data_IF_956198020435
#
_entry.id   IF_956198020435
#
_cell.length_a   1.000
_cell.length_b   1.000
_cell.length_c   1.000
_cell.angle_alpha   90.00
_cell.angle_beta   90.00
_cell.angle_gamma   90.00
#
_symmetry.space_group_name_H-M   'P 1'
#
loop_
_entity.id
_entity.type
_entity.pdbx_description
1 polymer ?
#
# COMPACT_ATOMS: atom_id res chain seq x y z
N UNK A 1 24.32 28.23 -43.65
CA UNK A 1 24.40 27.79 -42.01
C UNK A 1 23.24 26.97 -41.87
N UNK A 2 23.22 25.73 -42.15
CA UNK A 2 21.89 24.84 -41.86
C UNK A 2 22.08 24.28 -40.34
N UNK A 3 22.01 24.19 -39.45
CA UNK A 3 21.68 23.67 -38.30
C UNK A 3 20.89 22.07 -39.19
N UNK A 4 21.48 20.96 -38.87
CA UNK A 4 21.01 19.91 -38.50
C UNK A 4 19.49 19.20 -37.44
N UNK A 5 18.36 18.87 -38.02
CA UNK A 5 17.11 18.70 -36.82
C UNK A 5 17.81 17.32 -35.98
N UNK A 6 17.64 17.50 -35.27
CA UNK A 6 17.67 16.58 -34.56
C UNK A 6 16.42 15.75 -34.27
N UNK A 7 16.40 14.04 -34.95
CA UNK A 7 14.83 13.76 -35.10
C UNK A 7 14.64 13.12 -33.59
N UNK A 8 13.13 13.32 -32.74
CA UNK A 8 12.64 12.57 -32.02
C UNK A 8 13.05 10.62 -32.03
N UNK A 9 13.41 10.41 -30.81
CA UNK A 9 12.70 9.15 -30.64
C UNK A 9 13.65 8.97 -29.11
N UNK A 10 13.02 8.57 -28.17
CA UNK A 10 13.44 8.11 -27.03
C UNK A 10 12.10 7.72 -26.16
N UNK A 11 11.34 6.63 -26.72
CA UNK A 11 10.29 5.99 -25.96
C UNK A 11 10.58 5.48 -24.44
N UNK A 12 9.89 6.34 -23.43
CA UNK A 12 10.06 5.64 -22.21
C UNK A 12 9.13 4.54 -22.08
N UNK A 13 9.88 3.03 -22.25
CA UNK A 13 9.46 2.19 -21.88
C UNK A 13 8.82 2.03 -19.99
N UNK A 14 7.28 1.85 -20.42
CA UNK A 14 7.11 1.77 -18.84
C UNK A 14 7.90 0.44 -18.02
N UNK A 15 8.88 1.06 -16.70
CA UNK A 15 9.67 0.05 -15.94
C UNK A 15 8.71 -0.83 -15.38
N UNK A 16 8.68 -2.23 -15.70
CA UNK A 16 8.26 -3.74 -14.77
C UNK A 16 7.73 -3.06 -13.24
N UNK A 17 5.96 -3.56 -12.71
CA UNK A 17 6.26 -2.91 -11.42
C UNK A 17 7.48 -4.07 -10.79
N UNK A 18 7.86 -3.58 -9.67
CA UNK A 18 8.90 -3.81 -9.17
C UNK A 18 8.21 -4.90 -7.88
N UNK A 19 8.11 -6.33 -7.89
CA UNK A 19 7.23 -7.09 -7.66
C UNK A 19 8.45 -7.26 -6.12
N UNK A 20 7.50 -6.51 -4.84
CA UNK A 20 8.36 -6.26 -3.65
C UNK A 20 8.35 -7.87 -3.36
N UNK A 21 9.17 -8.04 -2.17
CA UNK A 21 9.03 -9.05 -1.39
C UNK A 21 7.72 -10.22 -1.47
N UNK A 22 8.10 -11.03 -1.04
CA UNK A 22 6.98 -12.39 -1.16
C UNK A 22 6.47 -12.00 -0.03
N UNK A 23 4.62 -11.68 0.39
CA UNK A 23 4.45 -10.99 1.58
C UNK A 23 3.35 -12.38 2.47
N UNK A 24 4.62 -12.32 3.38
CA UNK A 24 4.14 -13.26 4.40
C UNK A 24 3.67 -12.91 5.74
N UNK A 25 2.36 -13.67 6.50
CA UNK A 25 1.94 -13.23 7.69
C UNK A 25 1.86 -13.91 8.51
N UNK A 26 1.81 -13.70 9.57
CA UNK A 26 1.38 -14.03 10.56
C UNK A 26 0.28 -13.94 11.87
N UNK A 27 -0.88 -14.40 11.20
CA UNK A 27 -2.24 -14.34 11.24
C UNK A 27 -2.63 -15.20 12.64
N UNK A 28 -3.24 -14.59 13.41
CA UNK A 28 -3.71 -15.83 14.52
C UNK A 28 -5.24 -15.65 14.62
N UNK A 29 -5.91 -14.84 14.28
CA UNK A 29 -7.36 -14.65 14.49
C UNK A 29 -8.24 -14.20 13.31
N UNK A 30 -7.55 -14.03 12.48
CA UNK A 30 -8.06 -13.96 11.11
C UNK A 30 -8.64 -14.74 10.21
N UNK A 31 -8.09 -16.14 10.52
CA UNK A 31 -8.27 -16.93 9.49
C UNK A 31 -7.78 -16.94 8.46
N UNK A 32 -7.22 -15.86 7.91
CA UNK A 32 -6.83 -15.31 6.88
C UNK A 32 -7.98 -14.38 5.63
N UNK A 33 -8.84 -14.62 6.32
CA UNK A 33 -10.70 -14.09 5.38
C UNK A 33 -11.07 -12.89 6.19
N UNK A 34 -9.88 -11.90 6.38
CA UNK A 34 -10.53 -10.45 6.66
C UNK A 34 -9.12 -9.28 6.36
N UNK A 35 -9.16 -8.73 6.25
CA UNK A 35 -8.39 -7.76 5.48
C UNK A 35 -7.27 -7.04 6.73
N UNK A 36 -7.53 -7.63 7.77
CA UNK A 36 -6.11 -7.49 8.49
C UNK A 36 -4.98 -8.41 8.34
N UNK A 37 -5.47 -9.20 7.28
CA UNK A 37 -4.63 -10.58 6.79
C UNK A 37 -3.73 -9.74 5.60
N UNK A 38 -2.44 -8.88 5.44
CA UNK A 38 -1.65 -8.44 4.45
C UNK A 38 -1.88 -9.21 2.78
N UNK A 39 -2.18 -10.73 2.63
CA UNK A 39 -2.40 -11.56 1.46
C UNK A 39 -3.58 -11.27 1.26
N UNK A 40 -4.44 -11.70 2.07
CA UNK A 40 -6.07 -11.33 1.72
C UNK A 40 -6.39 -9.96 1.87
N UNK A 41 -5.72 -8.98 1.87
CA UNK A 41 -6.09 -7.30 1.69
C UNK A 41 -5.40 -7.36 0.45
N UNK A 42 -3.99 -7.95 -0.35
CA UNK A 42 -3.64 -7.91 -1.21
C UNK A 42 -4.36 -8.63 -2.37
N UNK A 43 -5.28 -9.37 -2.32
CA UNK A 43 -6.04 -10.43 -3.16
C UNK A 43 -5.35 -11.84 -3.66
N UNK A 44 -4.26 -12.15 -2.73
CA UNK A 44 -3.55 -13.30 -3.24
C UNK A 44 -3.82 -14.36 -1.47
N UNK A 45 -3.51 -15.46 -2.38
CA UNK A 45 -3.43 -17.06 -0.92
C UNK A 45 -2.07 -16.64 -0.51
N UNK A 46 -2.32 -17.49 0.67
CA UNK A 46 -1.22 -17.37 1.19
C UNK A 46 -0.49 -18.34 0.98
N UNK A 47 1.14 -17.77 0.60
CA UNK A 47 1.91 -19.36 0.10
C UNK A 47 3.32 -19.02 1.50
N UNK A 48 3.67 -19.71 2.14
CA UNK A 48 4.55 -19.92 3.09
C UNK A 48 4.51 -19.16 4.04
N UNK A 49 3.68 -18.92 4.41
CA UNK A 49 2.91 -17.93 5.66
C UNK A 49 2.91 -18.57 6.87
N UNK A 50 3.26 -18.32 8.10
CA UNK A 50 3.51 -18.20 9.38
C UNK A 50 1.64 -18.08 10.20
N UNK A 51 0.81 -18.26 9.88
CA UNK A 51 -0.17 -18.04 10.30
C UNK A 51 -1.04 -19.24 10.72
N UNK A 52 -1.71 -19.18 11.76
CA UNK A 52 -2.89 -20.08 12.43
C UNK A 52 -3.94 -20.40 11.84
N UNK A 53 -4.41 -21.50 11.62
CA UNK A 53 -5.65 -21.76 10.83
C UNK A 53 -6.19 -21.31 9.78
N UNK A 54 -4.89 -21.42 9.03
CA UNK A 54 -5.35 -20.06 7.79
C UNK A 54 -6.54 -21.31 6.60
N UNK A 55 -7.50 -20.20 6.44
CA UNK A 55 -8.09 -20.55 5.16
C UNK A 55 -8.44 -19.99 4.06
N UNK A 56 -7.29 -18.73 3.71
CA UNK A 56 -6.94 -18.41 2.40
C UNK A 56 -5.79 -18.88 1.76
N UNK A 57 -6.68 -20.38 1.34
CA UNK A 57 -5.72 -21.32 0.69
C UNK A 57 -6.79 -21.76 -0.54
N UNK A 58 -6.03 -22.21 -1.91
CA UNK A 58 -6.89 -22.94 -2.89
C UNK A 58 -8.33 -23.49 -2.75
N UNK A 59 -8.13 -24.20 -1.67
CA UNK A 59 -8.38 -25.53 -0.91
C UNK A 59 -9.99 -25.16 -0.70
N UNK A 60 -9.93 -23.69 -0.17
CA UNK A 60 -11.28 -22.41 0.48
C UNK A 60 -11.54 -21.70 -0.39
N UNK A 61 -11.41 -21.78 -1.87
CA UNK A 61 -11.57 -21.02 -3.32
C UNK A 61 -12.80 -19.80 -2.42
N UNK A 62 -14.10 -21.20 -2.51
CA UNK A 62 -14.94 -20.64 -2.06
C UNK A 62 -15.55 -19.54 -1.39
N UNK A 63 -14.98 -19.70 -0.20
CA UNK A 63 -14.97 -19.57 0.88
C UNK A 63 -14.66 -17.76 1.28
N UNK A 64 -12.99 -17.65 0.27
CA UNK A 64 -12.48 -16.89 0.13
C UNK A 64 -13.29 -15.73 -0.54
N UNK A 65 -13.86 -16.79 -2.04
CA UNK A 65 -14.79 -15.65 -2.73
C UNK A 65 -16.00 -14.79 -2.05
N UNK A 66 -16.64 -15.65 -1.10
CA UNK A 66 -17.87 -15.39 -0.70
C UNK A 66 -17.38 -14.00 0.19
N UNK A 67 -16.21 -14.23 0.84
CA UNK A 67 -15.73 -13.22 1.86
C UNK A 67 -15.29 -11.93 1.27
N UNK A 68 -15.00 -12.06 0.18
CA UNK A 68 -14.89 -11.08 -0.65
C UNK A 68 -15.30 -10.24 -0.89
N UNK A 69 -16.69 -11.04 -1.95
CA UNK A 69 -17.79 -10.49 -2.21
C UNK A 69 -18.98 -10.14 -1.48
N UNK A 70 -18.36 -10.28 -0.03
CA UNK A 70 -19.17 -9.64 1.01
C UNK A 70 -18.67 -8.37 1.47
N UNK A 71 -17.23 -8.23 1.41
CA UNK A 71 -16.43 -7.17 1.68
C UNK A 71 -16.70 -5.87 0.78
N UNK A 72 -17.03 -6.39 -0.86
CA UNK A 72 -17.04 -5.66 -1.77
C UNK A 72 -18.16 -4.77 -2.08
N UNK A 73 -19.45 -5.48 -1.31
CA UNK A 73 -20.85 -5.20 -1.19
C UNK A 73 -20.87 -4.10 -0.06
N UNK A 74 -19.85 -3.91 0.81
CA UNK A 74 -19.86 -2.96 1.96
C UNK A 74 -19.20 -1.70 1.64
N UNK A 75 -17.98 -2.10 1.05
CA UNK A 75 -17.19 -1.35 0.40
C UNK A 75 -16.52 -1.99 -1.24
N UNK A 76 -16.66 -1.17 -1.93
CA UNK A 76 -16.46 -1.29 -3.50
C UNK A 76 -15.25 -1.36 -3.74
N UNK A 77 -14.16 0.17 -2.73
CA UNK A 77 -12.83 0.08 -2.77
C UNK A 77 -12.18 -0.75 -1.68
N UNK A 78 -12.75 -1.83 -1.20
CA UNK A 78 -11.73 -2.40 -0.16
C UNK A 78 -10.70 -3.33 -0.25
N UNK A 79 -11.01 -3.63 -1.36
CA UNK A 79 -9.55 -4.31 -1.73
C UNK A 79 -8.42 -3.74 -3.04
N UNK A 80 -9.18 -2.63 -2.90
CA UNK A 80 -7.94 -1.10 -3.92
C UNK A 80 -7.31 -0.41 -2.99
N UNK A 81 -5.67 -0.35 -3.17
CA UNK A 81 -4.89 0.43 -2.60
C UNK A 81 -6.10 1.69 -2.10
N UNK A 82 -5.96 1.82 -0.79
CA UNK A 82 -6.71 3.51 -0.62
C UNK A 82 -5.76 4.46 -0.78
N UNK A 83 -4.28 4.61 -0.52
CA UNK A 83 -3.18 5.67 -1.15
C UNK A 83 -3.32 5.65 -2.90
N UNK A 84 -3.85 6.69 -3.71
CA UNK A 84 -3.34 6.75 -5.20
C UNK A 84 -2.21 7.42 -5.36
N UNK A 85 -0.91 6.99 -5.90
CA UNK A 85 -0.63 7.67 -6.57
C UNK A 85 -0.89 8.34 -7.69
N UNK A 86 -0.70 10.22 -7.53
CA UNK A 86 -1.64 10.62 -8.61
C UNK A 86 -0.05 11.24 -9.30
N UNK A 87 -0.44 10.84 -10.28
CA UNK A 87 0.85 10.97 -11.71
C UNK A 87 0.71 12.50 -11.99
N UNK A 88 -0.01 13.34 -11.41
CA UNK A 88 0.03 14.88 -11.78
C UNK A 88 1.09 15.78 -11.48
N UNK A 89 1.37 15.10 -9.78
CA UNK A 89 1.75 16.28 -8.70
C UNK A 89 2.42 16.22 -7.84
N UNK A 90 3.10 14.65 -7.80
CA UNK A 90 4.05 14.23 -6.60
C UNK A 90 2.99 14.60 -5.06
N UNK A 91 2.00 14.11 -5.42
CA UNK A 91 1.05 14.37 -3.91
C UNK A 91 -0.41 13.02 -4.07
N UNK A 92 0.52 12.13 -3.33
CA UNK A 92 -0.24 10.78 -2.69
C UNK A 92 -1.83 11.36 -1.85
N UNK A 93 -2.68 11.17 -2.10
CA UNK A 93 -3.66 11.32 -1.16
C UNK A 93 -4.10 10.59 -0.66
N UNK A 94 -4.62 10.33 1.10
CA UNK A 94 -5.76 8.91 1.31
C UNK A 94 -7.03 9.04 1.39
N UNK A 95 -7.60 8.81 -0.03
CA UNK A 95 -9.06 9.99 0.05
C UNK A 95 -10.07 9.30 1.02
N UNK A 96 -10.26 8.99 2.03
CA UNK A 96 -10.85 9.01 3.30
C UNK A 96 -10.11 10.24 4.59
N UNK A 97 -8.84 10.13 4.68
CA UNK A 97 -7.91 10.60 5.84
C UNK A 97 -7.92 9.51 6.46
N UNK A 98 -6.98 9.57 7.20
CA UNK A 98 -6.84 8.78 8.93
C UNK A 98 -7.84 9.22 9.64
N UNK A 99 -7.82 7.79 10.51
CA UNK A 99 -8.69 7.88 12.13
C UNK A 99 -7.79 8.19 12.91
N UNK A 100 -6.35 9.10 13.04
CA UNK A 100 -5.64 8.93 14.11
C UNK A 100 -5.82 9.56 15.31
N UNK A 101 -5.54 9.22 16.73
CA UNK A 101 -5.78 10.19 17.59
C UNK A 101 -4.89 9.85 18.40
N UNK A 102 -3.69 8.98 18.52
CA UNK A 102 -2.57 9.29 19.36
C UNK A 102 -1.34 9.89 18.43
N UNK A 103 -1.30 8.65 17.14
CA UNK A 103 0.05 8.56 16.56
C UNK A 103 0.64 10.50 16.21
N UNK A 104 -0.37 10.88 15.65
CA UNK A 104 -0.23 12.19 15.29
C UNK A 104 -0.11 12.56 13.88
N UNK A 105 -0.23 11.15 13.26
CA UNK A 105 0.04 10.94 11.97
C UNK A 105 1.67 10.87 11.84
N UNK A 106 2.56 10.95 12.75
CA UNK A 106 3.65 10.45 13.03
C UNK A 106 4.43 9.38 13.09
N UNK A 107 3.90 7.93 13.11
CA UNK A 107 4.27 6.98 13.78
C UNK A 107 3.60 5.77 12.21
N UNK A 108 4.19 4.73 12.79
CA UNK A 108 3.63 3.53 11.27
C UNK A 108 2.94 3.25 11.65
N UNK A 109 1.66 3.67 12.83
CA UNK A 109 0.28 2.78 13.37
C UNK A 109 -0.62 4.08 11.82
N UNK A 110 -0.19 5.30 11.56
CA UNK A 110 -0.83 5.82 10.73
C UNK A 110 -0.64 5.28 8.99
N UNK A 111 -1.68 5.32 8.67
CA UNK A 111 -1.34 4.80 6.91
C UNK A 111 -0.85 5.72 6.43
N UNK A 112 -1.25 7.11 6.56
CA UNK A 112 -0.26 8.20 6.08
C UNK A 112 0.93 8.73 5.75
N UNK A 113 1.50 8.11 7.31
CA UNK A 113 2.63 8.24 7.72
C UNK A 113 3.59 6.81 6.55
N UNK A 114 2.75 5.68 6.89
CA UNK A 114 3.59 4.73 6.04
C UNK A 114 4.05 4.67 4.77
N UNK A 115 3.08 5.74 3.74
CA UNK A 115 3.36 5.81 2.48
C UNK A 115 4.10 7.40 2.66
N UNK A 116 4.75 7.61 3.29
CA UNK A 116 4.90 9.41 3.20
C UNK A 116 4.33 10.52 2.60
N UNK A 117 2.34 10.12 2.37
CA UNK A 117 1.38 11.02 1.93
C UNK A 117 0.98 12.16 3.12
N UNK A 118 0.84 13.26 2.30
CA UNK A 118 -0.11 14.02 3.20
C UNK A 118 -1.36 14.15 3.90
N UNK A 119 -1.26 14.29 5.47
CA UNK A 119 -2.42 13.84 5.84
C UNK A 119 -3.69 15.04 5.85
N UNK A 120 -4.27 14.51 5.20
CA UNK A 120 -5.72 16.05 4.79
C UNK A 120 -6.40 16.82 6.48
N UNK A 121 -5.76 15.88 7.44
CA UNK A 121 -6.55 16.06 9.31
C UNK A 121 -5.95 16.73 9.44
N UNK A 122 -4.67 17.29 9.70
CA UNK A 122 -3.61 17.93 10.29
C UNK A 122 -2.91 18.26 9.02
N UNK A 123 -3.10 20.23 8.77
CA UNK A 123 -1.95 20.76 7.73
C UNK A 123 -0.62 21.31 7.79
N UNK A 124 -0.15 21.05 8.87
CA UNK A 124 0.61 21.39 9.37
C UNK A 124 2.10 20.76 9.65
N UNK A 125 2.19 19.40 9.42
CA UNK A 125 3.18 18.65 9.42
C UNK A 125 2.93 18.20 7.57
N UNK A 126 4.65 19.03 7.05
CA UNK A 126 5.20 18.70 6.52
C UNK A 126 5.80 17.83 6.56
N UNK A 127 6.10 16.93 5.24
CA UNK A 127 7.13 15.45 5.60
C UNK A 127 8.43 16.16 6.40
N UNK A 128 8.76 15.35 7.36
CA UNK A 128 10.21 15.25 8.00
C UNK A 128 10.75 14.99 6.53
N UNK A 129 11.51 16.28 6.31
CA UNK A 129 12.72 16.05 4.74
C UNK A 129 13.54 14.97 5.27
N UNK A 130 13.91 14.64 4.11
CA UNK A 130 14.87 13.23 3.87
C UNK A 130 15.73 13.56 5.57
N UNK A 131 15.76 12.92 6.62
CA UNK A 131 16.39 13.00 7.94
C UNK A 131 17.76 12.30 7.01
N UNK A 132 18.88 13.37 6.98
CA UNK A 132 20.08 13.12 6.55
C UNK A 132 20.90 12.00 7.24
N UNK A 133 21.84 11.15 6.57
CA UNK A 133 22.44 10.00 7.28
C UNK A 133 22.40 10.56 9.00
N UNK A 134 22.21 9.75 10.01
CA UNK A 134 22.26 10.10 11.34
C UNK A 134 23.74 9.71 11.09
N UNK A 135 24.59 10.93 11.53
CA UNK A 135 26.39 10.86 11.88
C UNK A 135 26.10 9.58 13.26
N UNK A 136 27.01 8.39 12.93
CA UNK A 136 27.48 7.75 14.20
C UNK A 136 27.72 8.34 15.35
N UNK A 137 26.77 8.67 16.19
CA UNK A 137 27.48 8.96 17.80
C UNK A 137 28.75 7.66 18.22
N UNK A 138 29.98 8.21 19.02
CA UNK A 138 30.57 7.62 19.02
C UNK A 138 30.21 6.99 20.68
#
# INVERSE_FOLDING_TARGET
>A
MALPAFPALLSAAPLPPVAGPPRTCHCKKSQCLKLYCDCFAAGTFCSGCACLSCLNGPQHAAQVEEKRRCIMQRDPQAFTRKIQADSQAGSERHKRGCNCKRSHCLKKYCECFQVRCRCQAQAQHALPLPLAPYPALP
#
